data_IF_635506238443
#
_entry.id   IF_635506238443
#
_cell.length_a   1.000
_cell.length_b   1.000
_cell.length_c   1.000
_cell.angle_alpha   90.00
_cell.angle_beta   90.00
_cell.angle_gamma   90.00
#
_symmetry.space_group_name_H-M   'P 1'
#
loop_
_entity.id
_entity.type
_entity.pdbx_description
1 polymer ?
#
# COMPACT_ATOMS: atom_id res chain seq x y z
N UNK A 1 -20.77 -1.08 13.89
CA UNK A 1 -19.38 -0.19 13.29
C UNK A 1 -18.55 -0.95 12.76
N UNK A 2 -18.38 -0.70 11.34
CA UNK A 2 -17.43 -1.44 10.80
C UNK A 2 -15.60 -1.79 11.15
N UNK A 3 -15.28 -2.72 11.32
CA UNK A 3 -13.54 -3.10 11.56
C UNK A 3 -13.15 -1.69 10.61
N UNK A 4 -13.09 -2.39 9.83
CA UNK A 4 -12.33 -1.67 8.65
C UNK A 4 -13.52 -1.08 7.18
N UNK A 5 -12.69 -0.06 6.89
CA UNK A 5 -13.01 0.25 5.35
C UNK A 5 -11.99 0.34 4.44
N UNK A 6 -12.14 -0.34 3.29
CA UNK A 6 -11.56 -0.16 1.93
C UNK A 6 -11.58 0.54 1.14
N UNK A 7 -10.63 1.85 0.80
CA UNK A 7 -11.29 2.43 -0.59
C UNK A 7 -10.44 1.73 -2.09
N UNK A 8 -11.36 1.18 -2.36
CA UNK A 8 -11.09 0.75 -3.81
C UNK A 8 -11.35 -1.00 -3.62
N UNK A 9 -12.03 -1.44 -3.86
CA UNK A 9 -12.27 -2.80 -4.45
C UNK A 9 -11.59 -3.54 -5.51
N UNK A 10 -11.00 -3.24 -6.19
CA UNK A 10 -10.20 -3.95 -7.55
C UNK A 10 -8.96 -4.53 -6.57
N UNK A 11 -8.44 -5.21 -7.84
CA UNK A 11 -7.30 -6.45 -7.36
C UNK A 11 -6.44 -5.92 -6.25
N UNK A 12 -6.18 -4.56 -6.23
CA UNK A 12 -5.25 -4.34 -4.69
C UNK A 12 -5.89 -4.71 -3.25
N UNK A 13 -7.38 -3.71 -3.86
CA UNK A 13 -8.27 -3.87 -2.44
C UNK A 13 -8.39 -5.22 -1.95
N UNK A 14 -8.47 -5.89 -2.98
CA UNK A 14 -9.12 -7.29 -2.79
C UNK A 14 -7.57 -8.56 -2.17
N UNK A 15 -6.46 -7.68 -2.46
CA UNK A 15 -5.29 -8.12 -1.48
C UNK A 15 -5.17 -7.86 -0.30
N UNK A 16 -5.45 -6.51 -0.15
CA UNK A 16 -5.81 -6.08 1.21
C UNK A 16 -6.72 -6.44 2.47
N UNK A 17 -8.11 -6.90 1.39
CA UNK A 17 -9.00 -7.65 2.06
C UNK A 17 -8.34 -9.02 3.18
N UNK A 18 -8.01 -9.79 2.23
CA UNK A 18 -7.71 -11.02 2.54
C UNK A 18 -6.08 -10.84 3.51
N UNK A 19 -5.29 -9.67 3.32
CA UNK A 19 -4.31 -9.45 4.58
C UNK A 19 -5.28 -8.77 5.60
N UNK A 20 -5.99 -8.04 5.61
CA UNK A 20 -6.60 -7.62 6.92
C UNK A 20 -7.48 -8.81 7.28
N UNK A 21 -8.02 -9.59 6.96
CA UNK A 21 -8.66 -10.79 7.66
C UNK A 21 -7.76 -11.80 8.54
N UNK A 22 -6.32 -11.66 7.73
CA UNK A 22 -5.12 -12.65 8.19
C UNK A 22 -4.78 -11.79 9.77
N UNK A 23 -5.05 -10.88 9.29
CA UNK A 23 -4.76 -10.05 10.80
C UNK A 23 -5.77 -9.63 11.73
N UNK A 24 -7.14 -9.99 11.42
CA UNK A 24 -7.84 -10.93 12.44
C UNK A 24 -8.77 -9.58 12.64
N UNK A 25 -9.11 -8.63 11.04
CA UNK A 25 -10.46 -7.38 10.54
C UNK A 25 -11.46 -8.66 10.71
N UNK A 26 -12.47 -8.53 11.10
CA UNK A 26 -13.36 -9.45 10.84
C UNK A 26 -14.50 -8.26 9.78
N UNK A 27 -15.33 -7.12 10.32
CA UNK A 27 -16.25 -6.49 9.82
C UNK A 27 -15.59 -5.70 8.75
N UNK A 28 -15.54 -6.31 7.63
CA UNK A 28 -14.27 -5.57 6.14
C UNK A 28 -15.36 -4.61 5.31
N UNK A 29 -15.52 -3.84 5.16
CA UNK A 29 -16.65 -3.21 3.83
C UNK A 29 -15.46 -2.34 3.02
N UNK A 30 -15.95 -2.36 1.57
CA UNK A 30 -15.62 -1.10 0.78
C UNK A 30 -16.50 0.17 0.01
N UNK A 31 -15.34 1.23 -0.11
CA UNK A 31 -16.43 2.03 -0.51
C UNK A 31 -15.49 2.23 -2.29
N UNK A 32 -15.96 1.86 -3.52
CA UNK A 32 -15.45 1.86 -5.12
C UNK A 32 -16.56 2.35 -6.17
N UNK A 33 -16.10 3.40 -6.74
CA UNK A 33 -16.72 3.70 -8.16
C UNK A 33 -17.71 2.94 -9.15
N UNK A 34 -16.44 1.85 -9.55
CA UNK A 34 -16.97 0.94 -10.37
C UNK A 34 -17.35 -0.50 -9.82
N UNK A 35 -19.02 -0.55 -10.06
CA UNK A 35 -19.96 -1.78 -9.22
C UNK A 35 -20.11 -2.84 -10.37
N UNK A 36 -18.64 -2.92 -11.24
CA UNK A 36 -19.11 -3.84 -12.41
C UNK A 36 -19.43 -5.46 -11.34
N UNK A 37 -20.39 -6.11 -11.95
CA UNK A 37 -21.07 -7.16 -11.69
C UNK A 37 -20.28 -8.19 -11.90
N UNK A 38 -18.83 -9.13 -10.87
CA UNK A 38 -18.75 -10.47 -11.29
C UNK A 38 -18.05 -11.01 -10.35
N UNK A 39 -17.87 -10.49 -8.84
CA UNK A 39 -17.32 -10.97 -7.76
C UNK A 39 -18.09 -11.01 -6.57
N UNK A 40 -17.83 -12.18 -5.66
CA UNK A 40 -18.46 -12.08 -4.06
C UNK A 40 -17.99 -11.08 -3.48
N UNK A 41 -16.90 -10.00 -3.55
CA UNK A 41 -16.21 -8.54 -3.00
C UNK A 41 -17.53 -7.81 -3.16
N UNK A 42 -18.04 -7.86 -4.19
CA UNK A 42 -19.02 -6.42 -4.52
C UNK A 42 -20.03 -6.52 -3.29
N UNK A 43 -20.88 -7.68 -3.01
CA UNK A 43 -21.51 -8.00 -1.80
C UNK A 43 -20.61 -6.77 -0.48
N UNK A 44 -19.50 -6.73 -0.29
CA UNK A 44 -19.02 -5.46 0.50
C UNK A 44 -19.33 -3.88 0.08
N UNK A 45 -19.15 -3.92 -0.97
CA UNK A 45 -19.25 -2.49 -1.69
C UNK A 45 -20.54 -1.65 -0.84
N UNK A 46 -20.09 -0.78 0.05
CA UNK A 46 -21.42 -0.16 0.50
C UNK A 46 -21.69 1.11 0.32
N UNK A 47 -21.11 1.45 -0.94
CA UNK A 47 -21.09 2.96 -1.52
C UNK A 47 -19.84 3.07 -2.41
N UNK A 48 -19.74 5.00 -2.35
CA UNK A 48 -18.76 5.08 -3.55
C UNK A 48 -17.58 5.98 -3.04
N UNK A 49 -16.77 5.99 -3.57
CA UNK A 49 -15.46 6.10 -2.88
C UNK A 49 -15.75 8.03 -2.33
N UNK A 50 -16.70 8.67 -3.50
CA UNK A 50 -17.15 10.17 -3.59
C UNK A 50 -18.02 9.96 -2.46
N UNK A 51 -18.76 8.92 -1.83
CA UNK A 51 -19.36 8.94 -0.71
C UNK A 51 -19.40 9.11 0.50
N UNK A 52 -17.19 9.04 0.80
CA UNK A 52 -16.68 8.73 2.04
C UNK A 52 -17.27 9.39 3.45
N UNK A 53 -17.52 11.01 3.65
CA UNK A 53 -18.13 11.27 4.20
C UNK A 53 -19.22 10.53 5.18
N UNK A 54 -19.99 10.00 4.32
CA UNK A 54 -21.16 9.48 5.04
C UNK A 54 -20.92 8.09 5.78
N UNK A 55 -20.05 7.21 5.61
CA UNK A 55 -19.39 6.27 6.13
C UNK A 55 -18.93 6.32 7.11
N UNK A 56 -17.90 7.05 7.24
CA UNK A 56 -16.56 7.66 7.74
C UNK A 56 -16.78 7.48 9.54
N UNK A 57 -17.90 7.78 10.05
CA UNK A 57 -18.32 8.34 11.14
C UNK A 57 -18.79 6.41 11.74
N UNK A 58 -19.33 5.37 11.07
CA UNK A 58 -19.50 3.86 10.94
C UNK A 58 -18.25 3.00 10.95
N UNK A 59 -17.34 3.74 11.23
CA UNK A 59 -15.83 2.56 10.79
C UNK A 59 -14.89 3.14 12.02
N UNK A 60 -13.74 1.73 12.43
CA UNK A 60 -13.05 1.97 13.08
C UNK A 60 -11.65 2.42 12.47
N UNK A 61 -11.52 1.74 11.21
CA UNK A 61 -10.11 1.63 10.83
C UNK A 61 -10.41 2.10 9.32
N UNK A 62 -9.11 2.78 8.55
CA UNK A 62 -9.63 2.87 6.83
C UNK A 62 -7.96 2.54 6.46
N UNK A 63 -8.21 1.67 4.97
CA UNK A 63 -7.10 2.11 4.41
C UNK A 63 -7.49 1.65 2.95
N UNK A 64 -6.07 1.95 1.66
CA UNK A 64 -6.23 2.72 0.65
C UNK A 64 -6.05 1.71 -0.31
N UNK A 65 -7.39 0.63 -0.88
CA UNK A 65 -6.83 -0.41 -1.68
C UNK A 65 -6.60 0.06 -3.01
N UNK A 66 -6.05 1.10 -3.42
CA UNK A 66 -5.63 1.71 -4.66
C UNK A 66 -4.32 1.68 -5.07
N UNK A 67 -3.75 0.92 -5.96
CA UNK A 67 -2.25 0.88 -6.48
C UNK A 67 -1.66 2.41 -7.24
N UNK A 68 -2.37 2.99 -8.03
CA UNK A 68 -1.84 4.42 -8.71
C UNK A 68 -1.65 5.26 -7.74
N UNK A 69 -0.48 5.85 -7.80
CA UNK A 69 0.56 6.29 -6.66
C UNK A 69 -0.65 7.81 -6.11
N UNK A 70 -0.81 8.51 -7.64
CA UNK A 70 -1.55 9.67 -7.93
C UNK A 70 -3.03 9.71 -6.89
N UNK A 71 -3.33 8.75 -7.19
CA UNK A 71 -5.32 8.67 -6.76
C UNK A 71 -4.96 8.13 -5.11
N UNK A 72 -4.10 7.26 -4.86
CA UNK A 72 -3.83 7.09 -3.66
C UNK A 72 -3.10 8.11 -2.65
N UNK A 73 -2.49 9.07 -3.53
CA UNK A 73 -1.72 10.14 -2.56
C UNK A 73 -2.67 11.80 -2.67
N UNK A 74 -4.09 11.39 -3.30
CA UNK A 74 -5.29 12.22 -3.56
C UNK A 74 -6.29 11.19 -2.24
N UNK A 75 -6.43 10.35 -2.14
CA UNK A 75 -7.70 9.67 -1.26
C UNK A 75 -6.74 9.81 0.42
N UNK A 76 -5.51 9.55 0.31
CA UNK A 76 -4.72 9.79 1.19
C UNK A 76 -5.18 11.04 1.79
N UNK A 77 -5.03 12.30 1.14
CA UNK A 77 -5.23 13.64 1.67
C UNK A 77 -6.57 14.13 1.88
N UNK A 78 -7.46 13.39 1.13
CA UNK A 78 -8.98 13.51 1.42
C UNK A 78 -9.24 12.87 2.77
N UNK A 79 -8.56 11.55 3.18
CA UNK A 79 -8.64 11.39 4.54
C UNK A 79 -8.28 12.05 5.69
N UNK A 80 -6.71 12.48 5.70
CA UNK A 80 -6.20 13.56 6.26
C UNK A 80 -6.98 15.12 6.94
N UNK A 81 -7.51 15.45 5.34
CA UNK A 81 -8.69 16.41 5.71
C UNK A 81 -10.02 16.39 6.57
N UNK A 82 -10.34 15.35 6.43
CA UNK A 82 -10.96 14.33 7.52
C UNK A 82 -10.41 13.87 9.28
N UNK A 83 -9.10 14.61 9.51
CA UNK A 83 -8.66 13.57 10.97
C UNK A 83 -8.23 12.11 10.51
N UNK A 84 -8.27 11.84 9.41
CA UNK A 84 -8.18 9.94 9.41
C UNK A 84 -6.72 9.66 8.98
N UNK A 85 -5.98 8.96 9.97
CA UNK A 85 -4.92 8.50 9.60
C UNK A 85 -5.24 6.67 8.86
N UNK A 86 -4.87 6.79 7.84
CA UNK A 86 -5.17 5.20 7.12
C UNK A 86 -4.24 4.21 8.05
N UNK A 87 -4.42 3.00 8.03
CA UNK A 87 -3.83 1.67 8.60
C UNK A 87 -2.90 1.60 7.80
N UNK A 88 -1.30 1.19 8.51
CA UNK A 88 -0.74 0.37 8.40
C UNK A 88 -1.02 -1.13 8.38
N UNK A 89 -0.93 -2.26 7.23
CA UNK A 89 -1.08 -3.50 6.76
C UNK A 89 0.02 -4.45 6.86
N UNK A 90 0.67 -4.93 7.53
CA UNK A 90 1.80 -6.11 7.08
C UNK A 90 1.07 -7.14 7.17
N UNK A 91 1.42 -8.23 6.23
CA UNK A 91 1.08 -9.55 5.46
C UNK A 91 1.71 -10.26 7.25
N UNK A 92 1.26 -11.26 7.59
CA UNK A 92 1.66 -11.97 8.30
C UNK A 92 3.06 -12.61 7.83
N UNK A 93 2.79 -13.29 6.28
CA UNK A 93 3.99 -13.68 5.80
C UNK A 93 5.10 -12.86 5.52
N UNK A 94 5.19 -11.48 5.68
CA UNK A 94 6.18 -10.51 5.39
C UNK A 94 7.27 -10.38 6.20
N UNK A 95 8.59 -10.05 6.22
CA UNK A 95 9.26 -9.90 7.30
C UNK A 95 9.89 -8.30 7.27
N UNK A 96 9.32 -7.50 8.15
CA UNK A 96 9.74 -6.33 8.46
C UNK A 96 10.74 -6.26 9.73
N UNK A 97 11.89 -5.90 9.18
CA UNK A 97 13.01 -5.51 10.62
C UNK A 97 12.54 -4.92 12.11
N UNK A 98 12.61 -5.40 12.78
CA UNK A 98 12.09 -4.19 13.94
C UNK A 98 13.07 -2.92 14.54
N UNK A 99 14.23 -2.63 12.93
CA UNK A 99 14.47 -1.92 13.71
C UNK A 99 14.20 -0.67 12.14
N UNK A 100 13.08 -1.00 11.09
CA UNK A 100 12.71 -0.35 9.96
C UNK A 100 11.84 0.84 10.74
N UNK A 101 11.33 1.72 10.00
CA UNK A 101 10.22 3.14 10.25
C UNK A 101 9.31 2.68 9.31
N UNK A 102 8.02 2.53 9.42
CA UNK A 102 6.98 2.86 8.64
C UNK A 102 5.83 3.75 8.88
N UNK A 103 5.95 4.35 7.85
CA UNK A 103 4.93 5.73 7.67
C UNK A 103 3.42 4.88 7.64
N UNK A 104 2.50 5.96 8.24
CA UNK A 104 1.06 5.61 8.08
C UNK A 104 0.64 5.49 6.66
N UNK A 105 -0.53 4.47 6.70
CA UNK A 105 -0.95 3.59 5.56
C UNK A 105 -0.11 2.92 4.59
N UNK A 106 1.10 2.73 4.83
CA UNK A 106 1.44 1.94 4.28
C UNK A 106 1.14 0.40 4.58
N UNK A 107 1.39 -0.19 3.31
CA UNK A 107 1.36 -1.67 2.97
C UNK A 107 2.75 -2.87 3.02
N UNK A 108 2.68 -3.73 3.24
CA UNK A 108 3.93 -4.87 2.96
C UNK A 108 3.17 -5.71 2.70
N UNK A 109 3.50 -6.63 1.58
CA UNK A 109 2.23 -7.96 1.49
C UNK A 109 3.10 -8.69 1.39
N UNK A 110 2.70 -10.29 0.95
CA UNK A 110 3.01 -11.71 1.77
C UNK A 110 4.21 -11.74 0.82
N UNK A 111 5.43 -12.26 1.74
CA UNK A 111 6.49 -12.45 1.21
C UNK A 111 8.09 -11.36 1.14
N UNK A 112 7.29 -9.87 1.31
CA UNK A 112 8.20 -8.95 1.39
C UNK A 112 9.31 -8.79 2.37
N UNK A 113 10.08 -8.26 2.04
CA UNK A 113 11.11 -8.04 2.92
C UNK A 113 11.37 -6.66 2.92
N UNK A 114 11.51 -6.23 4.53
CA UNK A 114 11.90 -4.88 4.59
C UNK A 114 12.93 -4.47 5.79
N UNK A 115 14.89 -4.62 5.20
CA UNK A 115 15.70 -4.79 5.52
C UNK A 115 15.70 -3.86 7.32
N UNK A 116 17.27 -3.83 7.76
CA UNK A 116 17.61 -3.04 8.84
C UNK A 116 17.39 -1.77 8.50
N UNK A 117 17.46 -0.65 9.67
CA UNK A 117 16.74 0.75 9.05
C UNK A 117 16.27 1.23 8.30
N UNK A 118 15.48 0.80 7.49
CA UNK A 118 14.70 1.17 6.47
C UNK A 118 13.52 1.92 6.69
N UNK A 119 13.04 3.21 5.99
CA UNK A 119 12.73 4.45 5.73
C UNK A 119 11.88 4.34 4.73
N UNK A 120 10.73 3.85 5.68
CA UNK A 120 9.41 3.89 4.11
C UNK A 120 8.05 4.84 4.53
N UNK A 121 7.69 5.86 3.55
CA UNK A 121 7.42 7.09 3.48
C UNK A 121 5.55 6.64 3.66
N UNK A 122 4.87 7.79 3.68
CA UNK A 122 3.52 8.07 3.62
C UNK A 122 3.08 7.26 2.81
N UNK A 123 1.94 5.71 3.12
CA UNK A 123 1.42 5.22 2.02
C UNK A 123 1.79 4.53 0.90
N UNK A 124 2.88 3.92 1.06
CA UNK A 124 4.10 3.42 0.46
C UNK A 124 3.50 2.16 0.30
N UNK A 125 3.94 1.26 -0.86
CA UNK A 125 3.40 0.20 -1.31
C UNK A 125 4.67 -1.01 -1.23
N UNK A 126 4.77 -1.88 -0.80
CA UNK A 126 5.94 -3.43 -0.88
C UNK A 126 5.43 -4.25 -1.37
N UNK A 127 4.88 -4.82 -2.77
CA UNK A 127 4.10 -5.59 -2.86
C UNK A 127 4.53 -6.94 -2.99
N UNK A 128 4.32 -8.01 -2.96
CA UNK A 128 4.68 -9.36 -3.00
C UNK A 128 5.82 -9.97 -3.37
N UNK A 129 6.54 -10.91 -2.83
CA UNK A 129 7.91 -10.95 -2.70
C UNK A 129 8.70 -9.68 -3.01
N UNK A 130 8.44 -8.44 -2.99
CA UNK A 130 9.30 -6.91 -2.73
C UNK A 130 10.53 -7.03 -1.65
N UNK A 131 11.66 -6.58 -1.91
CA UNK A 131 12.88 -6.50 -0.85
C UNK A 131 13.01 -5.51 -1.16
N UNK A 132 13.44 -4.57 -0.09
CA UNK A 132 14.20 -3.79 0.29
C UNK A 132 15.20 -3.93 1.49
N UNK A 133 16.54 -3.85 1.27
CA UNK A 133 17.51 -4.02 2.01
C UNK A 133 17.52 -2.92 2.87
N UNK A 134 18.89 -3.40 3.76
CA UNK A 134 19.61 -2.48 4.97
C UNK A 134 19.84 -1.15 4.51
N UNK A 135 19.22 -0.18 5.27
CA UNK A 135 19.33 1.17 5.00
C UNK A 135 18.61 2.15 3.94
N UNK A 136 17.94 1.43 3.11
CA UNK A 136 16.47 1.69 2.47
C UNK A 136 16.30 3.13 2.74
N UNK A 137 15.67 3.66 1.47
CA UNK A 137 14.78 4.94 1.77
C UNK A 137 13.91 4.73 0.85
N UNK A 138 11.78 4.73 0.65
CA UNK A 138 11.24 5.07 0.25
C UNK A 138 10.83 5.96 0.48
N UNK A 139 10.40 7.22 -0.45
CA UNK A 139 9.92 8.14 -0.40
C UNK A 139 7.81 8.01 -0.64
N UNK A 140 7.63 8.91 0.23
CA UNK A 140 6.16 9.00 0.04
C UNK A 140 5.34 8.66 -0.89
N UNK A 141 4.51 7.50 -1.01
CA UNK A 141 3.58 7.01 -2.25
C UNK A 141 4.70 6.08 -2.88
N UNK A 142 5.25 6.13 -2.78
CA UNK A 142 5.96 4.90 -3.46
C UNK A 142 5.65 3.35 -3.87
N UNK A 143 5.23 3.09 -4.61
CA UNK A 143 5.21 1.35 -5.05
C UNK A 143 6.48 0.42 -5.52
N UNK A 144 6.71 -0.06 -5.10
CA UNK A 144 7.70 -1.49 -5.25
C UNK A 144 6.62 -2.61 -5.78
N UNK A 145 6.60 -2.86 -7.24
CA UNK A 145 5.94 -3.79 -7.64
C UNK A 145 6.04 -5.11 -7.36
N UNK A 146 5.33 -6.35 -7.82
CA UNK A 146 5.71 -7.67 -7.21
C UNK A 146 7.08 -8.30 -7.61
N UNK A 147 8.00 -8.93 -6.63
CA UNK A 147 9.13 -9.33 -7.21
C UNK A 147 10.10 -8.41 -7.69
N UNK A 148 9.98 -6.94 -7.06
CA UNK A 148 10.97 -5.81 -7.01
C UNK A 148 12.50 -5.73 -6.20
N UNK A 149 13.46 -5.95 -6.20
CA UNK A 149 14.50 -6.39 -5.55
C UNK A 149 15.46 -5.37 -5.35
N UNK A 150 15.68 -4.53 -4.24
CA UNK A 150 16.82 -3.14 -4.36
C UNK A 150 17.83 -4.05 -3.05
N UNK A 151 19.07 -3.80 -3.27
CA UNK A 151 20.31 -4.19 -1.96
C UNK A 151 20.32 -2.67 -1.46
N UNK A 152 21.03 -2.89 -0.29
CA UNK A 152 21.43 -1.93 0.72
C UNK A 152 21.81 -0.24 0.20
N UNK A 153 20.98 0.74 1.06
CA UNK A 153 21.09 2.09 1.21
C UNK A 153 20.50 2.86 -0.34
N UNK A 154 19.44 1.88 -0.90
CA UNK A 154 19.11 2.32 -2.12
C UNK A 154 17.67 3.62 -1.83
N UNK A 155 17.61 4.50 -2.64
CA UNK A 155 16.88 5.87 -2.53
C UNK A 155 16.06 5.84 -3.68
N UNK A 156 14.60 5.86 -2.90
CA UNK A 156 13.45 5.71 -3.95
C UNK A 156 12.46 6.67 -4.08
N UNK A 157 12.76 7.49 -4.95
CA UNK A 157 11.99 8.53 -4.99
C UNK A 157 10.03 8.99 -4.60
N UNK A 158 9.56 10.03 -3.98
CA UNK A 158 8.08 9.87 -3.86
C UNK A 158 7.09 9.70 -5.15
N UNK A 159 6.56 8.89 -4.72
CA UNK A 159 5.49 8.41 -5.83
C UNK A 159 6.15 7.94 -7.02
N UNK A 160 7.66 7.18 -6.47
CA UNK A 160 8.04 6.82 -8.09
C UNK A 160 7.03 4.87 -7.95
N UNK A 161 7.32 4.30 -9.11
CA UNK A 161 6.64 3.20 -9.23
C UNK A 161 7.93 2.00 -9.91
N UNK A 162 8.59 1.53 -9.55
CA UNK A 162 9.03 0.48 -9.49
C UNK A 162 8.43 -0.85 -9.87
N UNK A 163 8.29 -1.04 -11.05
CA UNK A 163 7.46 -2.70 -11.69
C UNK A 163 7.60 -3.31 -11.66
N UNK A 164 7.16 -4.96 -11.63
CA UNK A 164 7.28 -6.64 -11.24
C UNK A 164 8.63 -6.67 -11.81
N UNK A 165 9.49 -6.86 -10.97
CA UNK A 165 10.56 -7.28 -11.15
C UNK A 165 11.95 -6.63 -11.53
N UNK A 166 11.99 -5.48 -11.32
CA UNK A 166 12.92 -4.13 -11.55
C UNK A 166 13.87 -4.83 -10.32
N UNK A 167 15.75 -4.59 -10.65
CA UNK A 167 16.42 -4.41 -9.42
C UNK A 167 17.11 -3.44 -9.11
N UNK A 168 17.54 -3.68 -8.57
CA UNK A 168 18.72 -2.32 -8.01
C UNK A 168 20.37 -2.73 -7.58
N UNK A 169 20.55 -2.59 -7.35
CA UNK A 169 22.48 -2.90 -6.68
C UNK A 169 22.68 -1.80 -5.64
N UNK A 170 23.40 -1.65 -5.13
CA UNK A 170 23.68 -1.06 -3.63
C UNK A 170 23.90 0.75 -4.17
N UNK A 171 23.09 1.56 -3.05
CA UNK A 171 22.85 2.83 -3.43
C UNK A 171 22.36 3.23 -4.32
N UNK A 172 21.15 2.49 -5.54
CA UNK A 172 20.67 2.68 -6.52
C UNK A 172 19.80 3.76 -6.10
N UNK A 173 19.48 5.16 -6.78
CA UNK A 173 18.61 6.00 -6.98
C UNK A 173 17.74 6.14 -7.89
N UNK A 174 16.57 6.54 -7.75
CA UNK A 174 15.19 6.70 -8.26
C UNK A 174 14.72 7.88 -7.87
N UNK A 175 14.45 8.49 -9.22
CA UNK A 175 14.03 10.50 -8.55
C UNK A 175 12.41 10.04 -8.35
N UNK A 176 11.59 10.95 -7.65
CA UNK A 176 10.33 11.69 -7.53
C UNK A 176 9.43 11.05 -9.14
N UNK A 177 8.52 10.94 -8.89
CA UNK A 177 7.73 10.43 -9.97
C UNK A 177 7.64 9.71 -10.94
N UNK A 178 9.22 8.98 -10.61
CA UNK A 178 9.69 7.82 -11.90
C UNK A 178 9.19 6.67 -12.39
N UNK A 179 8.66 6.31 -13.36
CA UNK A 179 8.19 4.47 -14.02
C UNK A 179 9.06 4.12 -14.20
N UNK A 180 9.66 3.07 -13.63
CA UNK A 180 10.47 1.91 -13.98
C UNK A 180 9.85 0.91 -14.49
N UNK A 181 9.43 0.52 -16.08
CA UNK A 181 9.20 -0.71 -16.75
C UNK A 181 9.26 -2.05 -16.41
N UNK A 182 8.65 -2.70 -16.00
CA UNK A 182 8.82 -4.08 -15.43
C UNK A 182 10.27 -4.90 -16.31
N UNK A 183 11.16 -5.95 -15.08
CA UNK A 183 12.04 -6.12 -15.55
C UNK A 183 13.21 -5.19 -15.39
N UNK A 184 13.18 -3.78 -15.04
CA UNK A 184 14.31 -2.90 -15.16
C UNK A 184 15.58 -3.15 -14.32
N UNK A 185 16.93 -3.08 -15.06
CA UNK A 185 17.98 -2.70 -14.32
C UNK A 185 18.48 -1.47 -13.72
N UNK A 186 18.51 -0.95 -12.37
CA UNK A 186 18.64 0.22 -12.25
C UNK A 186 20.35 0.22 -12.07
#
# INVERSE_FOLDING_TARGET
MHDLLILGAGGHGRTLYETARLLGYKDIVFLDDNTSACQEINQLIIGKISELQLHIGKVSHVAIGIGNNKVREQLYQQLLGLGIHPVTLIHPFAFVSPSATLAEGTVVLAGAVVGANAKLGLATIVNSHSTIDHDAILGDFAHLGVGVHLAGSAVIGKAAFLQAGTVGGYNTKVDDYSVCPAGTIL
#
